data_IF_121341016003
#
_entry.id   IF_121341016003
#
_cell.length_a   1.000
_cell.length_b   1.000
_cell.length_c   1.000
_cell.angle_alpha   90.00
_cell.angle_beta   90.00
_cell.angle_gamma   90.00
#
_symmetry.space_group_name_H-M   'P 1'
#
loop_
_entity.id
_entity.type
_entity.pdbx_description
1 polymer ?
#
# COMPACT_ATOMS: atom_id res chain seq x y z
N UNK A 1 -9.32 -33.48 11.07
CA UNK A 1 -9.47 -33.17 9.69
C UNK A 1 -9.05 -31.56 9.96
N UNK A 2 -7.79 -31.16 9.65
CA UNK A 2 -7.47 -29.92 9.63
C UNK A 2 -8.06 -29.14 8.94
N UNK A 3 -8.66 -28.29 10.19
CA UNK A 3 -9.87 -26.90 9.45
C UNK A 3 -9.27 -26.48 8.51
N UNK A 4 -9.79 -25.88 7.12
CA UNK A 4 -9.51 -25.23 6.27
C UNK A 4 -8.84 -23.75 6.33
N UNK A 5 -7.61 -23.77 6.64
CA UNK A 5 -7.44 -22.33 7.35
C UNK A 5 -7.99 -21.40 6.78
N UNK A 6 -8.95 -20.50 7.99
CA UNK A 6 -9.45 -19.76 7.66
C UNK A 6 -9.09 -18.44 6.93
N UNK A 7 -9.34 -18.30 5.66
CA UNK A 7 -8.88 -17.43 4.92
C UNK A 7 -10.05 -16.71 4.28
N UNK A 8 -9.49 -15.46 4.21
CA UNK A 8 -10.68 -13.99 4.96
C UNK A 8 -10.59 -13.58 2.76
N UNK A 9 -11.37 -14.44 2.43
CA UNK A 9 -11.68 -14.06 1.19
C UNK A 9 -12.29 -12.68 1.17
N UNK A 10 -13.32 -12.43 1.64
CA UNK A 10 -13.51 -10.86 1.99
C UNK A 10 -12.63 -10.08 1.59
N UNK A 11 -11.78 -10.12 2.64
CA UNK A 11 -10.18 -8.86 2.29
C UNK A 11 -10.00 -8.93 0.51
N UNK A 12 -9.52 -10.05 0.33
CA UNK A 12 -8.91 -10.42 -1.63
C UNK A 12 -9.71 -9.50 -2.18
N UNK A 13 -11.13 -10.00 -1.99
CA UNK A 13 -12.21 -9.17 -2.96
C UNK A 13 -12.26 -7.87 -2.56
N UNK A 14 -12.50 -7.55 -1.30
CA UNK A 14 -12.44 -6.04 -1.24
C UNK A 14 -10.97 -5.28 -1.88
N UNK A 15 -9.42 -5.76 -1.79
CA UNK A 15 -8.93 -5.33 -2.45
C UNK A 15 -8.84 -5.23 -3.93
N UNK A 16 -9.58 -6.43 -4.42
CA UNK A 16 -9.85 -6.39 -6.15
C UNK A 16 -10.32 -5.10 -6.21
N UNK A 17 -11.70 -4.82 -5.74
CA UNK A 17 -12.53 -3.82 -5.39
C UNK A 17 -11.81 -2.12 -5.76
N UNK A 18 -11.42 -2.48 -4.40
CA UNK A 18 -10.61 -0.98 -4.50
C UNK A 18 -9.40 -0.77 -5.47
N UNK A 19 -8.61 -1.81 -5.71
CA UNK A 19 -7.64 -1.81 -7.00
C UNK A 19 -8.46 -1.05 -8.41
N UNK A 20 -9.74 -2.06 -8.92
CA UNK A 20 -10.74 -1.97 -10.15
C UNK A 20 -10.75 -0.38 -10.06
N UNK A 21 -11.64 0.47 -8.81
CA UNK A 21 -11.78 1.66 -8.24
C UNK A 21 -11.40 2.73 -8.29
N UNK A 22 -9.80 2.10 -8.17
CA UNK A 22 -8.60 3.16 -8.06
C UNK A 22 -8.27 3.42 -9.95
N UNK A 23 -8.12 2.37 -10.12
CA UNK A 23 -7.83 2.28 -12.23
C UNK A 23 -8.84 3.44 -12.85
N UNK A 24 -10.46 2.91 -12.47
CA UNK A 24 -11.43 3.74 -13.11
C UNK A 24 -11.23 5.22 -12.32
N UNK A 25 -11.21 5.37 -11.56
CA UNK A 25 -11.06 6.73 -10.95
C UNK A 25 -9.71 7.91 -11.72
N UNK A 26 -8.58 7.12 -11.51
CA UNK A 26 -7.58 7.97 -12.50
C UNK A 26 -7.74 8.13 -13.46
N UNK A 27 -8.36 7.22 -14.53
CA UNK A 27 -8.64 7.40 -15.80
C UNK A 27 -9.99 8.61 -16.27
N UNK A 28 -11.06 8.56 -15.42
CA UNK A 28 -11.96 9.24 -15.21
C UNK A 28 -11.58 10.84 -15.18
N UNK A 29 -10.87 11.03 -13.70
CA UNK A 29 -10.76 11.87 -13.33
C UNK A 29 -9.35 13.03 -14.30
N UNK A 30 -8.81 11.83 -14.88
CA UNK A 30 -7.54 12.06 -15.84
C UNK A 30 -8.11 12.80 -17.22
N UNK A 31 -8.99 12.18 -17.54
CA UNK A 31 -9.86 12.26 -18.72
C UNK A 31 -10.86 13.27 -19.01
N UNK A 32 -12.11 12.64 -18.39
CA UNK A 32 -13.16 13.36 -18.54
C UNK A 32 -13.12 14.91 -18.62
N UNK A 33 -13.94 15.29 -19.79
CA UNK A 33 -13.45 16.80 -19.79
C UNK A 33 -14.00 17.48 -18.78
N UNK A 34 -14.05 18.93 -18.28
CA UNK A 34 -14.34 19.93 -17.15
C UNK A 34 -15.69 20.16 -17.39
N UNK A 35 -16.28 20.13 -18.57
CA UNK A 35 -17.86 20.37 -18.95
C UNK A 35 -18.73 19.58 -18.16
N UNK A 36 -18.28 18.16 -17.82
CA UNK A 36 -18.92 16.78 -17.29
C UNK A 36 -18.89 16.75 -15.64
N UNK A 37 -18.16 17.74 -14.98
CA UNK A 37 -17.46 17.49 -13.49
C UNK A 37 -18.75 18.24 -12.63
N UNK A 38 -19.76 17.72 -12.90
CA UNK A 38 -20.63 18.94 -11.82
C UNK A 38 -20.79 18.38 -11.03
N UNK A 39 -20.83 18.37 -9.67
CA UNK A 39 -21.40 17.83 -8.18
C UNK A 39 -22.67 17.91 -8.25
N UNK A 40 -23.74 18.49 -9.05
CA UNK A 40 -25.47 18.31 -8.86
C UNK A 40 -25.85 17.51 -9.57
N UNK A 41 -25.47 16.82 -10.52
CA UNK A 41 -25.66 15.49 -11.69
C UNK A 41 -24.91 14.31 -10.52
N UNK A 42 -26.27 13.26 -10.41
CA UNK A 42 -26.27 12.38 -9.72
C UNK A 42 -25.17 11.04 -9.89
N UNK A 43 -25.06 11.19 -10.94
CA UNK A 43 -24.18 10.24 -11.42
C UNK A 43 -22.73 10.46 -11.08
N UNK A 44 -22.56 11.68 -11.83
CA UNK A 44 -21.12 12.26 -11.07
C UNK A 44 -20.98 12.07 -10.08
N UNK A 45 -21.76 12.57 -9.05
CA UNK A 45 -21.54 12.64 -7.45
C UNK A 45 -21.36 11.77 -6.41
N UNK A 46 -21.82 10.81 -7.26
CA UNK A 46 -21.84 8.80 -6.76
C UNK A 46 -20.76 8.54 -7.32
N UNK A 47 -20.14 8.54 -8.34
CA UNK A 47 -18.96 8.30 -8.67
C UNK A 47 -17.80 9.18 -7.98
N UNK A 48 -17.58 10.43 -8.04
CA UNK A 48 -16.86 11.20 -7.27
C UNK A 48 -16.76 10.80 -5.93
N UNK A 49 -17.91 10.20 -4.69
CA UNK A 49 -18.26 9.34 -3.49
C UNK A 49 -17.18 8.33 -3.23
N UNK A 50 -17.32 7.98 -4.28
CA UNK A 50 -16.73 5.94 -4.56
C UNK A 50 -15.60 6.57 -4.75
N UNK A 51 -15.12 7.40 -5.72
CA UNK A 51 -13.56 8.10 -6.25
C UNK A 51 -12.88 8.13 -4.60
N UNK A 52 -13.78 8.95 -3.80
CA UNK A 52 -13.24 9.57 -2.37
C UNK A 52 -12.92 8.50 -1.42
N UNK A 53 -13.40 7.21 -1.38
CA UNK A 53 -13.62 5.96 -0.79
C UNK A 53 -12.44 5.07 -1.34
N UNK A 54 -11.99 5.26 -2.35
CA UNK A 54 -11.05 4.39 -2.45
C UNK A 54 -9.92 4.59 -1.84
N UNK A 55 -8.88 5.29 -1.85
CA UNK A 55 -7.97 5.37 -0.71
C UNK A 55 -8.12 4.73 0.88
N UNK A 56 -9.42 5.65 1.39
CA UNK A 56 -9.34 4.77 2.57
C UNK A 56 -9.70 3.70 3.14
N UNK A 57 -10.24 2.64 2.05
CA UNK A 57 -10.78 1.25 1.79
C UNK A 57 -8.99 0.35 1.48
N UNK A 58 -8.88 1.11 0.66
CA UNK A 58 -7.49 0.71 0.48
C UNK A 58 -6.24 0.81 1.60
N UNK A 59 -6.11 1.22 2.79
CA UNK A 59 -5.19 1.57 3.34
C UNK A 59 -5.32 0.65 4.82
N UNK A 60 -6.92 1.01 4.86
CA UNK A 60 -7.36 -0.08 5.76
C UNK A 60 -7.82 -1.75 5.55
N UNK A 61 -7.42 -1.98 4.20
CA UNK A 61 -7.58 -3.40 4.12
C UNK A 61 -6.46 -4.02 4.20
N UNK A 62 -5.27 -3.43 4.19
CA UNK A 62 -3.94 -3.24 3.82
C UNK A 62 -3.37 -3.64 5.46
N UNK A 63 -3.82 -2.43 6.32
CA UNK A 63 -3.18 -2.72 7.55
C UNK A 63 -4.07 -3.67 8.72
N UNK A 64 -5.20 -4.21 8.11
CA UNK A 64 -6.00 -5.55 8.52
C UNK A 64 -5.90 -6.94 8.32
N UNK A 65 -5.30 -7.19 6.72
CA UNK A 65 -4.88 -8.33 6.44
C UNK A 65 -3.22 -8.51 6.94
N UNK A 66 -2.84 -6.91 7.41
CA UNK A 66 -1.03 -7.12 7.38
C UNK A 66 -1.25 -7.48 8.97
N UNK A 67 -1.54 -7.10 9.75
CA UNK A 67 -2.22 -7.32 11.23
C UNK A 67 -2.75 -8.19 11.73
N UNK A 68 -3.76 -8.69 11.18
CA UNK A 68 -4.85 -10.10 11.28
C UNK A 68 -3.00 -10.81 10.99
N UNK A 69 -2.64 -11.23 10.11
CA UNK A 69 -1.66 -12.29 9.90
C UNK A 69 -0.30 -12.31 10.89
N UNK A 70 0.01 -11.48 11.16
CA UNK A 70 1.32 -10.90 12.21
C UNK A 70 0.38 -11.46 13.37
N UNK A 71 -0.42 -10.96 14.30
CA UNK A 71 -1.54 -11.91 15.39
C UNK A 71 -1.52 -12.69 15.10
N UNK A 72 -1.90 -13.60 14.25
CA UNK A 72 -2.90 -14.60 14.46
C UNK A 72 -1.39 -15.77 14.63
N UNK A 73 0.14 -16.07 14.07
CA UNK A 73 0.92 -16.41 14.99
C UNK A 73 1.33 -16.23 16.10
N UNK A 74 1.41 -17.56 17.11
CA UNK A 74 1.42 -17.25 18.52
C UNK A 74 2.44 -18.20 19.28
N UNK A 75 2.68 -18.66 18.78
CA UNK A 75 3.81 -20.01 19.02
C UNK A 75 5.48 -19.01 19.00
N UNK A 76 5.82 -19.32 20.17
CA UNK A 76 7.32 -18.86 20.49
C UNK A 76 8.17 -18.42 19.54
N UNK A 77 8.60 -19.31 18.95
CA UNK A 77 9.55 -19.74 17.63
C UNK A 77 9.04 -18.75 16.68
N UNK A 78 8.24 -18.17 16.22
CA UNK A 78 7.49 -17.64 15.29
C UNK A 78 6.83 -16.17 15.58
N UNK A 79 7.47 -15.65 17.06
CA UNK A 79 6.82 -13.95 17.14
C UNK A 79 7.78 -13.21 17.01
N UNK A 80 7.46 -11.91 16.90
CA UNK A 80 9.12 -11.20 17.06
C UNK A 80 10.05 -10.90 15.86
N UNK A 81 11.05 -10.75 15.56
CA UNK A 81 11.90 -10.76 14.89
C UNK A 81 12.10 -12.37 14.14
N UNK A 82 11.86 -13.51 14.59
CA UNK A 82 11.72 -14.86 14.39
C UNK A 82 10.40 -14.96 13.10
N UNK A 83 9.43 -14.43 13.48
CA UNK A 83 8.62 -13.84 12.49
C UNK A 83 8.43 -13.84 11.29
N UNK A 84 8.56 -14.88 9.66
CA UNK A 84 8.97 -14.63 8.84
C UNK A 84 8.26 -13.17 7.82
N UNK A 85 7.18 -13.07 8.67
CA UNK A 85 6.39 -11.87 7.97
C UNK A 85 7.01 -10.60 8.44
N UNK A 86 7.67 -10.40 9.42
CA UNK A 86 8.06 -8.68 10.20
C UNK A 86 9.41 -9.20 8.88
N UNK A 87 10.21 -9.81 8.38
CA UNK A 87 11.42 -9.42 7.37
C UNK A 87 10.67 -9.26 5.89
N UNK A 88 9.66 -10.25 5.46
CA UNK A 88 8.71 -9.65 4.53
C UNK A 88 7.96 -8.45 3.90
N UNK A 89 7.55 -8.28 5.75
CA UNK A 89 7.08 -7.07 5.70
C UNK A 89 8.22 -5.59 5.59
N UNK A 90 8.98 -5.60 6.25
CA UNK A 90 10.27 -5.13 5.96
C UNK A 90 10.41 -4.64 4.66
N UNK A 91 11.21 -5.67 3.98
CA UNK A 91 11.94 -5.70 2.61
C UNK A 91 10.42 -5.40 1.62
N UNK A 92 9.08 -5.73 1.87
CA UNK A 92 8.19 -5.55 0.87
C UNK A 92 7.64 -3.61 1.60
N UNK A 93 7.99 -3.27 2.64
CA UNK A 93 8.11 -1.90 2.75
C UNK A 93 9.00 -0.79 2.13
N UNK A 94 9.94 -1.70 2.23
CA UNK A 94 11.01 -0.58 1.83
C UNK A 94 11.17 -0.48 -0.22
N UNK A 95 10.95 -2.14 -0.60
CA UNK A 95 10.66 -1.81 -2.17
C UNK A 95 9.49 -1.18 -2.64
N UNK A 96 8.36 -1.05 -1.90
CA UNK A 96 6.73 0.35 -2.41
C UNK A 96 7.26 1.37 -2.46
N UNK A 97 8.66 2.09 -0.81
CA UNK A 97 9.05 3.29 -1.14
C UNK A 97 9.49 3.77 -2.07
N UNK A 98 10.85 2.67 -2.72
CA UNK A 98 11.60 2.81 -3.52
C UNK A 98 11.04 2.71 -4.95
N UNK A 99 9.56 1.94 -5.21
CA UNK A 99 9.68 1.77 -6.53
C UNK A 99 8.48 2.80 -7.08
N UNK A 100 7.80 3.49 -5.41
CA UNK A 100 7.15 4.55 -6.10
C UNK A 100 7.99 6.10 -6.50
N UNK A 101 9.23 6.08 -5.79
CA UNK A 101 10.21 7.32 -6.23
C UNK A 101 10.54 6.87 -7.67
N UNK A 102 10.96 5.36 -7.63
CA UNK A 102 11.19 4.99 -9.50
C UNK A 102 9.99 5.66 -10.23
N UNK A 103 8.96 5.65 -9.85
CA UNK A 103 7.85 5.39 -11.17
C UNK A 103 7.39 7.17 -11.05
N UNK A 104 7.70 7.82 -10.14
CA UNK A 104 8.06 9.27 -10.07
C UNK A 104 9.03 9.68 -11.22
N UNK A 105 10.51 9.24 -11.37
CA UNK A 105 11.03 9.42 -12.21
C UNK A 105 11.20 9.52 -13.27
N UNK A 106 11.15 10.71 -14.09
CA UNK A 106 11.85 10.22 -15.71
C UNK A 106 12.96 9.93 -15.74
N UNK A 107 13.15 8.13 -15.87
CA UNK A 107 14.20 7.57 -16.14
C UNK A 107 15.23 8.41 -16.96
N UNK A 108 14.40 8.18 -18.69
CA UNK A 108 14.92 9.18 -19.57
C UNK A 108 15.84 10.30 -19.26
N UNK A 109 14.99 11.02 -18.86
CA UNK A 109 15.52 12.55 -18.32
C UNK A 109 17.19 12.16 -17.63
N UNK A 110 16.54 11.56 -16.27
CA UNK A 110 18.16 11.38 -15.56
C UNK A 110 18.84 10.86 -15.98
N UNK A 111 18.98 9.42 -16.51
CA UNK A 111 20.04 9.09 -17.94
C UNK A 111 20.99 9.95 -18.87
N UNK A 112 19.74 10.59 -19.52
CA UNK A 112 19.73 11.23 -20.81
C UNK A 112 20.51 12.67 -20.51
N UNK A 113 19.66 13.57 -19.59
CA UNK A 113 19.77 14.84 -18.87
C UNK A 113 20.67 15.20 -17.85
N UNK A 114 20.99 14.02 -16.61
CA UNK A 114 21.13 14.19 -15.21
C UNK A 114 20.32 14.92 -14.66
N UNK A 115 19.10 15.64 -15.13
CA UNK A 115 18.32 16.14 -14.19
C UNK A 115 16.75 15.24 -13.20
N UNK A 116 16.99 15.95 -12.56
CA UNK A 116 16.35 15.76 -11.37
C UNK A 116 14.67 16.29 -11.35
N UNK A 117 13.55 16.55 -11.86
CA UNK A 117 12.81 17.13 -11.79
C UNK A 117 11.73 17.08 -10.11
N UNK A 118 11.23 18.25 -9.99
CA UNK A 118 10.79 18.32 -8.62
C UNK A 118 9.27 17.12 -8.39
N UNK A 119 8.87 17.13 -9.57
CA UNK A 119 8.14 15.73 -9.74
C UNK A 119 8.19 14.36 -9.13
N UNK A 120 9.89 14.15 -9.06
CA UNK A 120 10.18 12.73 -8.39
C UNK A 120 10.47 12.72 -6.99
N UNK A 121 9.85 14.24 -6.41
CA UNK A 121 9.92 14.16 -5.24
C UNK A 121 8.13 14.09 -4.37
N UNK A 122 7.44 13.88 -5.58
CA UNK A 122 6.04 14.41 -4.49
C UNK A 122 5.64 12.91 -4.06
N UNK A 123 5.21 12.78 -3.44
CA UNK A 123 4.21 11.49 -2.88
C UNK A 123 3.63 11.58 -3.21
N UNK A 124 3.23 9.95 -3.22
CA UNK A 124 1.86 8.93 -3.53
C UNK A 124 1.51 8.09 -2.62
N UNK A 125 0.70 7.39 -2.82
CA UNK A 125 -0.09 6.46 -1.93
C UNK A 125 0.88 5.21 -1.70
N UNK A 126 1.51 4.99 -2.75
CA UNK A 126 2.98 3.79 -2.47
C UNK A 126 3.79 3.72 -1.38
N UNK A 127 4.03 5.54 -1.70
CA UNK A 127 5.10 5.58 -0.37
C UNK A 127 4.40 5.42 1.31
N UNK A 128 3.26 6.12 1.05
CA UNK A 128 2.39 5.93 2.10
C UNK A 128 1.96 4.73 2.88
N UNK A 129 1.64 3.63 2.15
CA UNK A 129 1.45 2.24 1.89
C UNK A 129 2.79 1.58 2.87
N UNK A 130 4.00 2.17 2.20
CA UNK A 130 5.11 1.59 2.36
C UNK A 130 5.58 1.72 3.67
N UNK A 131 5.74 3.38 4.68
CA UNK A 131 5.58 3.64 5.18
C UNK A 131 4.86 3.08 6.55
N UNK A 132 3.69 3.08 6.42
CA UNK A 132 2.68 2.13 7.02
C UNK A 132 2.90 1.03 7.24
N UNK A 133 3.76 0.38 6.33
CA UNK A 133 3.75 -1.54 6.84
C UNK A 133 5.07 -0.86 7.84
N UNK A 134 6.14 -0.18 7.11
CA UNK A 134 7.36 -0.50 8.65
C UNK A 134 6.97 -0.06 10.06
N UNK A 135 6.18 1.54 10.44
CA UNK A 135 5.37 1.87 11.09
C UNK A 135 4.08 0.54 12.05
N UNK A 136 3.56 -0.06 11.02
CA UNK A 136 3.01 -1.21 11.75
C UNK A 136 3.85 -2.46 12.36
N UNK A 137 4.93 -2.62 11.49
CA UNK A 137 6.15 -3.37 12.30
C UNK A 137 6.36 -3.23 13.56
N UNK A 138 6.72 -1.67 13.48
CA UNK A 138 7.39 -1.18 14.77
C UNK A 138 6.56 -1.49 15.73
N UNK A 139 5.13 -0.79 15.78
CA UNK A 139 3.87 -1.29 16.69
C UNK A 139 3.95 -3.06 16.99
N UNK A 140 3.96 -3.56 16.31
CA UNK A 140 4.01 -5.03 16.72
C UNK A 140 5.39 -5.17 17.26
N UNK A 141 6.85 -5.19 16.87
CA UNK A 141 7.78 -5.23 17.57
C UNK A 141 7.63 -4.79 19.01
N UNK A 142 7.27 -4.31 18.70
CA UNK A 142 7.00 -3.14 20.68
C UNK A 142 6.32 -3.88 21.53
N UNK A 143 5.05 -4.47 20.92
CA UNK A 143 3.92 -4.46 21.65
C UNK A 143 3.52 -6.77 21.58
N UNK A 144 4.42 -6.93 20.86
CA UNK A 144 4.10 -8.55 21.04
C UNK A 144 4.23 -9.64 22.04
N UNK A 145 5.11 -8.85 23.21
CA UNK A 145 5.26 -9.81 24.25
C UNK A 145 4.75 -8.98 25.26
N UNK A 146 3.64 -7.92 24.90
CA UNK A 146 2.86 -7.14 26.20
C UNK A 146 1.35 -7.80 26.29
N UNK A 147 0.60 -7.41 26.75
CA UNK A 147 -0.62 -8.07 27.19
C UNK A 147 -1.52 -7.66 26.07
N UNK A 148 -2.02 -8.51 25.73
CA UNK A 148 -3.10 -8.70 24.72
C UNK A 148 -3.96 -7.00 24.47
N UNK A 149 -4.34 -6.57 25.31
CA UNK A 149 -5.12 -5.38 25.05
C UNK A 149 -4.14 -4.07 23.96
N UNK A 150 -2.84 -4.44 24.59
CA UNK A 150 -1.73 -3.22 24.49
C UNK A 150 -1.57 -3.31 22.91
N UNK A 151 -1.60 -3.67 22.51
CA UNK A 151 -1.43 -3.75 20.60
C UNK A 151 -2.89 -3.02 20.10
N UNK A 152 -3.87 -3.34 20.56
CA UNK A 152 -4.73 -2.42 20.28
C UNK A 152 -4.84 -1.22 20.16
N UNK A 153 -4.73 -1.40 21.57
CA UNK A 153 -5.29 0.13 22.20
C UNK A 153 -3.84 1.15 21.55
N UNK A 154 -2.62 0.96 21.06
CA UNK A 154 -1.58 1.45 20.47
C UNK A 154 -2.32 1.92 19.19
N UNK A 155 -2.49 0.91 18.61
CA UNK A 155 -3.04 1.01 17.34
C UNK A 155 -4.75 1.44 17.21
N UNK A 156 -5.36 2.00 17.89
CA UNK A 156 -6.30 2.90 17.78
C UNK A 156 -5.99 4.58 18.13
N UNK A 157 -4.90 3.63 19.24
CA UNK A 157 -4.77 5.68 19.61
C UNK A 157 -3.87 5.99 18.80
N UNK A 158 -2.91 5.79 17.14
CA UNK A 158 -2.40 6.23 16.74
C UNK A 158 -3.69 6.68 15.41
N UNK A 159 -4.40 6.23 15.24
CA UNK A 159 -5.84 6.24 14.28
C UNK A 159 -6.72 7.61 15.63
N UNK A 160 -6.81 7.53 16.43
CA UNK A 160 -7.37 8.68 16.74
C UNK A 160 -6.38 9.85 16.35
N UNK A 161 -5.06 9.80 17.22
CA UNK A 161 -4.24 11.22 17.09
C UNK A 161 -4.02 11.36 15.80
N UNK A 162 -3.85 10.98 14.66
CA UNK A 162 -3.89 10.66 13.10
C UNK A 162 -5.22 11.82 12.65
N UNK A 163 -6.18 11.27 13.60
CA UNK A 163 -7.65 12.11 13.08
C UNK A 163 -8.07 13.13 13.19
N UNK A 164 -7.93 13.39 14.78
CA UNK A 164 -8.37 14.19 15.77
C UNK A 164 -7.28 15.53 14.86
N UNK A 165 -6.09 15.17 14.98
CA UNK A 165 -4.78 16.12 14.73
C UNK A 165 -4.91 17.07 13.38
N UNK A 166 -5.80 16.08 12.50
CA UNK A 166 -5.79 16.22 11.13
C UNK A 166 -5.79 17.90 10.94
N UNK A 167 -6.84 18.87 11.13
CA UNK A 167 -6.93 19.95 10.91
C UNK A 167 -5.45 21.10 11.30
N UNK A 168 -4.77 20.69 12.45
CA UNK A 168 -3.83 21.27 13.09
C UNK A 168 -2.47 20.74 12.01
N UNK A 169 -2.47 19.67 11.92
CA UNK A 169 -0.96 19.52 10.93
C UNK A 169 -1.07 19.79 9.48
N UNK A 170 -2.34 19.51 8.84
CA UNK A 170 -2.87 19.98 7.58
C UNK A 170 -2.65 21.61 7.46
N UNK A 171 -2.32 22.12 8.40
CA UNK A 171 -2.47 23.72 8.42
C UNK A 171 -0.90 24.34 8.37
N UNK A 172 -0.35 23.47 9.38
CA UNK A 172 1.36 23.30 9.34
C UNK A 172 2.10 23.87 8.02
N UNK A 173 2.82 24.50 8.06
CA UNK A 173 3.95 24.93 7.61
C UNK A 173 5.09 24.50 7.52
N UNK A 174 5.60 23.54 6.61
CA UNK A 174 6.66 22.61 6.66
C UNK A 174 8.40 22.62 5.86
N UNK A 175 8.38 24.24 5.41
CA UNK A 175 9.28 25.10 4.96
C UNK A 175 10.54 24.69 5.44
N UNK A 176 10.77 24.16 6.97
CA UNK A 176 11.55 23.66 7.70
C UNK A 176 12.51 22.47 7.32
N UNK A 177 11.58 21.72 6.70
CA UNK A 177 12.17 20.39 6.01
C UNK A 177 12.57 20.24 4.70
N UNK A 178 14.08 19.52 4.57
CA UNK A 178 14.04 19.75 3.09
C UNK A 178 12.87 19.11 2.26
N UNK A 179 12.56 19.54 0.71
CA UNK A 179 11.19 19.18 0.25
C UNK A 179 11.16 17.62 0.27
N UNK A 180 11.91 16.62 -0.21
CA UNK A 180 11.61 15.71 0.02
C UNK A 180 11.03 14.47 1.32
N UNK A 181 11.32 15.36 2.64
CA UNK A 181 10.66 15.06 3.74
C UNK A 181 9.35 16.00 3.85
N UNK A 182 9.52 17.16 3.53
CA UNK A 182 8.62 17.81 3.81
C UNK A 182 6.98 17.45 2.99
N UNK A 183 7.01 16.49 1.89
CA UNK A 183 6.46 16.28 1.22
C UNK A 183 5.47 15.46 1.41
N UNK A 184 6.08 14.49 2.52
CA UNK A 184 4.89 12.99 3.45
C UNK A 184 4.33 14.35 4.33
N UNK A 185 4.07 15.24 4.58
CA UNK A 185 3.17 16.50 5.57
C UNK A 185 2.67 17.01 4.84
N UNK A 186 2.95 18.02 3.84
CA UNK A 186 2.55 18.72 2.99
C UNK A 186 2.22 18.06 1.71
N UNK A 187 0.82 19.07 1.15
CA UNK A 187 0.54 19.19 -0.45
C UNK A 187 1.04 20.34 -0.74
N UNK A 188 1.32 21.16 -0.17
CA UNK A 188 2.20 22.58 -0.78
C UNK A 188 3.01 22.10 -2.14
N UNK A 189 3.77 21.58 -2.46
CA UNK A 189 4.76 20.83 -3.41
C UNK A 189 4.00 19.55 -4.34
N UNK A 190 2.74 19.48 -4.46
CA UNK A 190 1.98 19.10 -5.59
C UNK A 190 2.03 17.69 -5.04
N UNK A 191 2.54 16.90 -3.59
CA UNK A 191 2.03 15.81 -2.96
C UNK A 191 0.80 15.51 -3.10
N UNK A 192 0.27 14.44 -3.93
CA UNK A 192 -1.04 13.91 -3.96
C UNK A 192 -1.99 13.20 -2.03
N UNK A 193 -0.47 12.55 -1.51
CA UNK A 193 -0.68 11.74 -0.26
C UNK A 193 0.25 12.47 0.42
N UNK A 194 -0.42 12.02 1.74
CA UNK A 194 0.31 12.48 3.20
C UNK A 194 0.67 11.43 4.11
N UNK A 195 1.97 11.27 4.80
CA UNK A 195 1.69 9.79 5.94
C UNK A 195 0.69 10.12 6.65
N UNK A 196 0.23 11.11 6.91
CA UNK A 196 -1.31 11.50 7.80
C UNK A 196 -2.32 12.24 6.94
N UNK A 197 -3.69 12.00 6.70
CA UNK A 197 -4.09 10.85 7.97
C UNK A 197 -4.48 9.13 7.74
N UNK A 198 -3.38 9.14 6.57
CA UNK A 198 -3.39 7.76 5.74
C UNK A 198 -3.02 6.67 6.66
N UNK A 199 -2.08 7.23 7.18
CA UNK A 199 -1.75 6.17 8.36
C UNK A 199 -3.13 5.59 9.25
N UNK A 200 -3.51 6.76 9.95
CA UNK A 200 -4.86 6.78 10.50
C UNK A 200 -5.63 5.39 10.22
N UNK A 201 -5.67 5.76 8.51
CA UNK A 201 -6.74 4.31 8.11
C UNK A 201 -6.20 3.05 8.36
N UNK A 202 -4.93 2.63 8.04
CA UNK A 202 -3.71 1.74 8.63
C UNK A 202 -3.74 0.86 9.73
N UNK A 203 -3.44 2.08 10.47
CA UNK A 203 -3.73 1.98 11.58
C UNK A 203 -4.75 1.12 12.13
N UNK A 204 -6.07 1.68 11.77
CA UNK A 204 -7.56 1.22 12.12
C UNK A 204 -8.20 0.23 11.61
N UNK A 205 -7.32 -0.32 10.25
CA UNK A 205 -7.32 -1.33 10.00
C UNK A 205 -6.71 -2.55 10.61
N UNK A 206 -5.40 -2.71 11.13
CA UNK A 206 -4.67 -2.67 11.66
C UNK A 206 -5.48 -3.61 13.14
N UNK A 207 -5.65 -2.41 13.86
CA UNK A 207 -6.78 -2.94 15.05
C UNK A 207 -7.65 -3.33 14.76
N UNK A 208 -8.76 -3.59 13.37
CA UNK A 208 -9.94 -4.35 13.39
C UNK A 208 -8.91 -6.13 13.17
N UNK A 209 -7.93 -6.33 12.47
CA UNK A 209 -7.06 -7.06 12.09
C UNK A 209 -7.06 -7.90 13.31
N UNK A 210 -5.70 -6.95 14.68
CA UNK A 210 -5.81 -7.71 15.58
C UNK A 210 -6.67 -8.42 16.46
N UNK A 211 -8.14 -7.29 16.42
CA UNK A 211 -8.88 -7.59 17.25
C UNK A 211 -10.02 -9.17 16.45
N UNK A 212 -9.68 -9.05 15.28
CA UNK A 212 -10.64 -10.15 14.55
C UNK A 212 -9.30 -11.77 14.36
N UNK A 213 -8.26 -11.45 14.61
CA UNK A 213 -7.27 -12.03 15.04
C UNK A 213 -7.77 -13.14 16.55
N UNK A 214 -7.51 -12.07 17.55
CA UNK A 214 -7.72 -12.48 18.95
C UNK A 214 -9.41 -13.49 18.53
N UNK A 215 -10.65 -12.78 18.07
CA UNK A 215 -11.79 -13.36 18.34
C UNK A 215 -11.97 -14.36 17.03
N UNK A 216 -10.73 -14.97 16.41
CA UNK A 216 -10.99 -16.02 15.35
C UNK A 216 -11.64 -17.34 15.67
N UNK A 217 -11.57 -17.81 16.44
CA UNK A 217 -11.72 -19.10 16.71
C UNK A 217 -13.63 -19.16 17.20
N UNK A 218 -13.90 -17.85 17.37
CA UNK A 218 -15.48 -17.71 17.95
C UNK A 218 -16.10 -18.15 16.64
N UNK A 219 -17.43 -18.64 16.89
CA UNK A 219 -18.55 -19.18 15.79
C UNK A 219 -18.92 -18.10 15.20
N UNK A 220 -19.01 -16.96 16.05
CA UNK A 220 -19.90 -15.87 15.63
C UNK A 220 -18.95 -14.65 15.12
N UNK A 221 -18.20 -14.85 15.18
CA UNK A 221 -16.57 -13.88 14.87
C UNK A 221 -17.24 -12.95 13.43
N UNK A 222 -18.14 -13.52 11.99
CA UNK A 222 -18.20 -12.61 11.49
C UNK A 222 -19.97 -12.04 11.86
N UNK A 223 -20.60 -12.61 12.74
CA UNK A 223 -21.85 -12.08 12.75
C UNK A 223 -21.40 -10.56 13.76
N UNK A 224 -20.37 -10.53 14.75
CA UNK A 224 -20.28 -9.53 15.86
C UNK A 224 -19.41 -8.72 14.76
N UNK A 225 -18.82 -8.84 13.90
CA UNK A 225 -18.02 -8.22 13.19
C UNK A 225 -18.94 -7.07 12.46
N UNK A 226 -20.40 -8.09 11.69
CA UNK A 226 -20.85 -6.96 11.10
C UNK A 226 -22.03 -5.69 11.49
N UNK A 227 -22.29 -6.55 12.93
CA UNK A 227 -22.96 -5.91 13.43
C UNK A 227 -22.08 -4.81 14.02
N UNK A 228 -21.29 -4.78 14.77
CA UNK A 228 -19.66 -3.61 15.27
C UNK A 228 -19.67 -2.85 14.05
N UNK A 229 -18.95 -2.90 13.08
CA UNK A 229 -18.99 -2.50 11.22
C UNK A 229 -19.92 -1.52 11.01
N UNK A 230 -21.26 -2.51 10.85
CA UNK A 230 -22.69 -1.46 10.54
C UNK A 230 -22.90 -0.50 11.70
N UNK A 231 -23.08 -1.26 12.80
CA UNK A 231 -23.40 0.19 13.80
C UNK A 231 -22.28 1.35 14.09
N UNK A 232 -20.99 1.02 14.09
CA UNK A 232 -20.11 2.14 14.05
C UNK A 232 -19.62 2.94 12.82
N UNK A 233 -20.27 1.82 11.53
CA UNK A 233 -19.99 2.77 9.93
C UNK A 233 -21.12 3.59 10.39
N UNK A 234 -22.71 3.29 10.48
CA UNK A 234 -23.49 4.13 10.39
C UNK A 234 -23.51 5.63 11.58
N UNK A 235 -22.86 5.63 12.55
CA UNK A 235 -22.73 6.56 13.61
C UNK A 235 -21.76 7.58 12.98
N UNK A 236 -20.35 6.81 12.83
CA UNK A 236 -19.20 7.73 11.67
C UNK A 236 -19.67 8.19 10.60
N UNK A 237 -20.46 7.70 9.42
CA UNK A 237 -20.76 8.10 8.91
C UNK A 237 -22.34 9.78 8.66
N UNK A 238 -22.86 9.50 9.53
CA UNK A 238 -24.38 10.32 9.80
C UNK A 238 -24.37 10.98 11.18
N UNK A 239 -23.88 10.57 12.06
CA UNK A 239 -23.93 10.97 13.26
C UNK A 239 -23.05 11.82 14.01
N UNK A 240 -21.90 11.45 13.58
CA UNK A 240 -20.35 11.78 13.98
C UNK A 240 -20.51 13.43 13.82
N UNK A 241 -20.42 13.82 12.80
CA UNK A 241 -20.02 15.34 12.56
C UNK A 241 -21.64 16.33 12.99
N UNK A 242 -23.11 15.90 12.83
CA UNK A 242 -23.48 16.73 13.84
C UNK A 242 -23.71 16.70 15.15
N UNK A 243 -23.12 15.99 15.87
CA UNK A 243 -22.75 15.60 17.19
C UNK A 243 -21.67 16.62 17.47
N UNK A 244 -20.58 16.74 16.89
CA UNK A 244 -19.48 17.73 16.42
C UNK A 244 -20.09 19.14 16.90
N UNK A 245 -20.63 19.50 15.31
CA UNK A 245 -21.79 20.53 15.88
C UNK A 245 -22.04 21.15 16.51
N UNK A 246 -22.80 20.38 17.45
CA UNK A 246 -23.52 20.35 18.57
C UNK A 246 -22.78 20.34 19.85
N UNK A 247 -21.55 20.07 20.01
CA UNK A 247 -20.43 20.31 20.78
C UNK A 247 -19.83 21.92 21.13
N UNK A 248 -19.51 22.11 19.48
CA UNK A 248 -19.16 23.34 19.14
C UNK A 248 -20.41 24.60 19.49
N UNK A 249 -21.68 24.10 19.05
CA UNK A 249 -22.51 25.17 19.96
C UNK A 249 -22.62 25.30 21.19
N UNK A 250 -22.56 24.50 21.98
CA UNK A 250 -22.50 24.16 23.80
C UNK A 250 -21.49 24.73 23.89
N UNK A 251 -19.91 24.75 23.44
CA UNK A 251 -18.93 24.89 24.41
C UNK A 251 -17.81 25.72 23.66
N UNK A 252 -18.10 26.31 22.42
CA UNK A 252 -17.73 27.37 21.32
C UNK A 252 -16.27 26.32 20.89
N UNK A 253 -15.85 25.09 20.74
CA UNK A 253 -14.92 24.90 20.41
C UNK A 253 -14.52 24.74 18.99
N UNK A 254 -13.16 25.27 18.55
CA UNK A 254 -12.84 25.46 17.29
C UNK A 254 -12.34 23.98 16.97
N UNK A 255 -11.96 23.73 17.62
CA UNK A 255 -11.55 22.16 17.44
C UNK A 255 -12.86 20.98 16.58
N UNK A 256 -13.76 21.24 18.02
CA UNK A 256 -14.90 20.37 17.22
C UNK A 256 -15.41 20.97 16.04
N UNK A 257 -15.48 22.10 15.55
CA UNK A 257 -15.93 22.69 14.35
C UNK A 257 -15.41 22.65 13.46
N UNK A 258 -14.21 22.15 13.50
CA UNK A 258 -12.85 21.73 12.16
C UNK A 258 -12.99 20.51 12.33
N UNK A 259 -12.86 19.90 13.15
CA UNK A 259 -13.01 18.30 13.13
C UNK A 259 -14.57 17.46 12.49
N UNK A 260 -15.91 18.29 12.51
CA UNK A 260 -17.27 18.39 11.75
C UNK A 260 -17.13 18.66 10.48
N UNK A 261 -16.35 19.79 10.05
CA UNK A 261 -15.92 19.72 8.36
C UNK A 261 -15.07 19.17 7.95
N UNK A 262 -14.19 18.54 8.84
CA UNK A 262 -13.33 17.42 7.88
C UNK A 262 -14.30 16.19 7.82
N UNK A 263 -13.73 15.62 6.55
CA UNK A 263 -14.54 14.20 6.46
C UNK A 263 -14.08 13.07 6.83
N UNK A 264 -12.84 12.69 7.26
CA UNK A 264 -11.90 11.70 7.74
C UNK A 264 -12.65 11.18 8.57
N UNK A 265 -13.42 11.03 9.63
CA UNK A 265 -14.23 10.01 10.34
C UNK A 265 -15.69 9.74 9.49
N UNK A 266 -16.11 10.49 8.35
CA UNK A 266 -17.07 10.33 7.97
C UNK A 266 -16.70 8.91 7.08
N UNK A 267 -15.84 9.16 6.39
CA UNK A 267 -14.82 8.29 5.12
C UNK A 267 -14.27 7.02 6.24
N UNK A 268 -14.03 7.45 7.43
CA UNK A 268 -14.16 6.02 7.87
C UNK A 268 -15.61 5.21 8.18
N UNK A 269 -16.20 5.83 8.86
CA UNK A 269 -17.63 5.34 8.82
C UNK A 269 -17.84 4.40 7.86
N UNK A 270 -17.84 5.06 6.31
CA UNK A 270 -17.75 5.03 4.81
C UNK A 270 -17.42 3.22 4.74
N UNK A 271 -16.09 3.46 5.22
CA UNK A 271 -15.05 1.88 5.09
C UNK A 271 -15.37 0.92 5.78
N UNK A 272 -15.86 1.30 7.07
CA UNK A 272 -16.90 -0.10 7.78
C UNK A 272 -18.03 -0.53 7.12
N UNK A 273 -18.64 0.36 6.80
CA UNK A 273 -19.83 0.19 5.78
C UNK A 273 -19.30 -1.10 4.47
N UNK A 274 -18.49 -0.99 4.23
CA UNK A 274 -17.83 -1.15 2.93
C UNK A 274 -17.65 -2.64 3.21
N UNK A 275 -16.95 -3.24 4.63
CA UNK A 275 -16.74 -3.97 5.71
C UNK A 275 -17.70 -5.23 5.62
N UNK A 276 -18.55 -3.84 6.29
CA UNK A 276 -20.13 -4.50 6.38
C UNK A 276 -20.61 -5.69 5.02
N UNK A 277 -21.07 -5.08 4.42
CA UNK A 277 -21.32 -5.06 2.73
C UNK A 277 -20.76 -6.41 2.12
N UNK A 278 -19.03 -6.32 2.09
CA UNK A 278 -18.30 -7.90 1.81
C UNK A 278 -17.80 -8.35 3.02
N UNK A 279 -18.56 -8.63 4.18
CA UNK A 279 -18.60 -9.34 4.81
C UNK A 279 -19.61 -10.29 5.11
N UNK A 280 -20.82 -9.61 4.90
CA UNK A 280 -22.43 -10.03 4.28
C UNK A 280 -21.99 -10.68 3.31
N UNK A 281 -21.49 -10.66 2.22
CA UNK A 281 -21.65 -10.89 0.86
C UNK A 281 -20.75 -12.37 0.89
N UNK A 282 -19.57 -12.50 2.32
CA UNK A 282 -18.83 -13.75 1.91
C UNK A 282 -18.47 -14.96 1.35
N UNK A 283 -20.39 -15.23 1.23
CA UNK A 283 -20.20 -16.55 1.01
C UNK A 283 -21.13 -16.59 -0.54
N UNK A 284 -20.90 -15.67 -1.20
CA UNK A 284 -21.41 -15.46 -2.07
C UNK A 284 -20.06 -15.11 -3.31
N UNK A 285 -19.88 -13.86 -2.70
CA UNK A 285 -17.96 -13.87 -3.55
C UNK A 285 -17.31 -14.12 -3.78
N UNK A 286 -17.52 -15.66 -3.85
CA UNK A 286 -15.74 -16.59 -3.72
C UNK A 286 -15.32 -16.60 -4.90
N UNK A 287 -15.54 -16.12 -6.10
CA UNK A 287 -14.88 -16.61 -7.74
C UNK A 287 -13.23 -16.23 -7.44
N UNK A 288 -12.57 -17.23 -7.83
CA UNK A 288 -11.22 -16.93 -7.60
C UNK A 288 -11.08 -16.12 -8.48
N UNK A 289 -11.16 -15.99 -9.75
CA UNK A 289 -10.73 -14.76 -10.39
C UNK A 289 -10.80 -13.63 -9.74
N UNK A 290 -11.94 -13.14 -9.26
CA UNK A 290 -12.00 -12.15 -8.55
C UNK A 290 -10.74 -12.12 -7.49
N UNK A 291 -10.38 -12.72 -6.48
CA UNK A 291 -9.43 -13.02 -5.68
C UNK A 291 -7.89 -12.47 -5.91
N UNK A 292 -7.93 -13.03 -7.26
CA UNK A 292 -6.56 -12.68 -8.09
C UNK A 292 -6.37 -11.65 -8.45
N UNK A 293 -7.22 -11.27 -8.82
CA UNK A 293 -6.97 -9.79 -8.78
C UNK A 293 -6.37 -8.65 -7.87
N UNK A 294 -6.92 -9.39 -6.40
CA UNK A 294 -6.66 -8.50 -5.08
C UNK A 294 -5.00 -8.75 -4.97
N UNK A 295 -5.08 -9.97 -5.43
CA UNK A 295 -3.61 -10.77 -4.61
C UNK A 295 -2.25 -9.85 -5.78
N UNK A 296 -2.55 -9.50 -7.06
CA UNK A 296 -1.81 -8.70 -7.93
C UNK A 296 -1.57 -7.04 -7.93
N UNK A 297 -2.53 -6.55 -6.71
CA UNK A 297 -2.39 -5.07 -7.00
C UNK A 297 -1.37 -4.20 -7.11
N UNK A 298 -0.57 -4.68 -6.99
CA UNK A 298 0.84 -4.23 -6.96
C UNK A 298 1.32 -3.97 -8.81
N UNK A 299 1.28 -4.95 -9.40
CA UNK A 299 1.71 -5.04 -10.30
C UNK A 299 0.59 -4.37 -11.70
N UNK A 300 -1.03 -4.27 -11.53
CA UNK A 300 -1.50 -3.40 -11.81
C UNK A 300 -1.16 -2.13 -11.30
N UNK A 301 -0.73 -1.61 -10.14
CA UNK A 301 -0.65 -0.11 -9.64
C UNK A 301 0.39 0.26 -10.78
N UNK A 302 1.53 -0.84 -10.82
CA UNK A 302 2.66 -0.37 -11.86
C UNK A 302 2.43 0.24 -13.16
N UNK A 303 1.56 -0.95 -13.90
CA UNK A 303 1.14 -0.87 -15.19
C UNK A 303 0.40 0.22 -15.19
N UNK A 304 -0.80 0.73 -14.66
CA UNK A 304 -1.63 1.46 -14.48
C UNK A 304 -0.80 3.34 -14.46
N UNK A 305 0.30 3.13 -14.47
CA UNK A 305 0.64 4.32 -13.80
C UNK A 305 1.84 4.14 -15.57
N UNK A 306 2.23 3.47 -16.04
CA UNK A 306 3.21 3.51 -17.05
C UNK A 306 1.89 3.80 -18.35
N UNK A 307 0.59 3.24 -18.57
CA UNK A 307 -0.28 3.34 -19.78
C UNK A 307 -0.79 4.15 -19.23
N UNK A 308 -1.08 5.02 -18.09
CA UNK A 308 -2.33 6.42 -18.16
C UNK A 308 -1.08 7.52 -18.28
N UNK A 309 -0.39 7.74 -17.12
CA UNK A 309 0.46 8.82 -17.00
C UNK A 309 2.18 8.87 -17.79
N UNK A 310 2.13 7.39 -18.20
CA UNK A 310 3.33 7.45 -19.40
C UNK A 310 4.96 7.33 -18.69
N UNK A 311 4.99 6.81 -17.14
CA UNK A 311 6.28 6.64 -16.12
C UNK A 311 6.87 5.61 -16.97
N UNK A 312 8.26 6.23 -16.87
CA UNK A 312 9.49 5.95 -17.82
C UNK A 312 9.55 5.74 -19.32
N UNK A 313 8.72 5.99 -20.10
CA UNK A 313 8.44 6.16 -21.66
C UNK A 313 8.67 7.40 -21.77
N UNK A 314 7.98 8.16 -21.03
CA UNK A 314 6.98 9.82 -21.33
C UNK A 314 5.67 9.74 -21.84
N UNK A 315 5.13 8.34 -22.46
CA UNK A 315 3.82 8.53 -23.20
C UNK A 315 3.17 7.64 -22.93
N UNK A 316 1.92 8.64 -22.24
CA UNK A 316 0.72 8.06 -21.76
C UNK A 316 -0.55 8.48 -21.98
N UNK A 317 -1.96 8.06 -21.68
CA UNK A 317 -3.14 8.72 -22.31
C UNK A 317 -3.14 10.32 -21.63
N UNK A 318 -2.85 10.19 -20.92
CA UNK A 318 -3.30 11.77 -19.97
C UNK A 318 -2.38 12.42 -21.11
N UNK A 319 -0.90 12.47 -21.69
CA UNK A 319 -0.36 13.70 -22.15
C UNK A 319 -1.39 13.93 -23.49
N UNK A 320 -2.64 12.95 -24.02
CA UNK A 320 -3.10 13.21 -24.96
C UNK A 320 -4.45 13.37 -25.15
N UNK A 321 -4.91 12.85 -23.80
CA UNK A 321 -6.84 12.86 -23.45
C UNK A 321 -6.89 13.47 -22.28
N UNK A 322 -5.78 14.81 -22.19
CA UNK A 322 -6.29 15.31 -20.54
C UNK A 322 -7.40 16.21 -20.15
N UNK A 323 -8.39 16.28 -19.93
CA UNK A 323 -9.92 16.57 -19.57
C UNK A 323 -10.39 17.19 -20.83
N UNK A 324 -10.21 15.96 -22.02
CA UNK A 324 -11.08 16.41 -23.21
C UNK A 324 -12.19 15.52 -23.56
N UNK A 325 -12.09 14.07 -23.11
CA UNK A 325 -13.42 12.83 -23.39
C UNK A 325 -14.81 13.36 -22.78
N UNK A 326 -15.69 12.89 -23.52
CA UNK A 326 -17.11 12.88 -23.14
C UNK A 326 -17.00 11.46 -22.15
N UNK A 327 -18.41 11.98 -21.79
CA UNK A 327 -19.06 10.97 -20.48
C UNK A 327 -18.94 9.62 -21.39
N UNK A 328 -19.49 9.28 -22.18
CA UNK A 328 -19.35 7.89 -23.72
C UNK A 328 -18.47 7.18 -23.09
N UNK A 329 -17.75 8.04 -23.93
CA UNK A 329 -15.94 7.12 -24.47
C UNK A 329 -15.04 7.41 -22.93
N UNK A 330 -15.29 8.31 -22.04
CA UNK A 330 -14.52 8.37 -20.78
C UNK A 330 -15.29 6.59 -19.98
N UNK A 331 -16.54 6.41 -20.23
CA UNK A 331 -16.55 4.93 -19.51
C UNK A 331 -16.81 4.01 -19.87
N UNK A 332 -16.83 3.76 -21.20
CA UNK A 332 -16.53 2.92 -22.07
C UNK A 332 -14.62 2.58 -21.95
N UNK A 333 -13.65 3.49 -21.95
CA UNK A 333 -12.44 3.66 -22.12
C UNK A 333 -12.05 3.05 -20.58
N UNK A 334 -12.62 3.57 -19.52
CA UNK A 334 -12.55 3.34 -17.99
C UNK A 334 -12.70 1.40 -17.58
N UNK A 335 -13.85 0.66 -18.62
CA UNK A 335 -14.12 -0.64 -18.61
C UNK A 335 -12.87 -1.18 -19.06
N UNK A 336 -12.33 -0.71 -20.38
CA UNK A 336 -10.97 -1.59 -20.97
C UNK A 336 -9.86 -1.09 -20.16
N UNK A 337 -9.82 0.17 -20.09
CA UNK A 337 -8.42 0.39 -19.44
C UNK A 337 -8.64 -0.67 -18.23
N UNK A 338 -9.70 -0.81 -17.10
CA UNK A 338 -9.22 -1.57 -15.84
C UNK A 338 -8.64 -3.22 -16.60
N UNK A 339 -9.72 -3.74 -17.38
CA UNK A 339 -9.82 -4.80 -18.20
C UNK A 339 -8.30 -5.04 -18.80
N UNK A 340 -7.72 -4.30 -19.27
CA UNK A 340 -6.72 -4.42 -20.25
C UNK A 340 -5.16 -4.43 -18.80
N UNK A 341 -5.27 -3.31 -17.69
CA UNK A 341 -4.29 -3.71 -16.53
C UNK A 341 -4.29 -4.25 -15.95
N UNK A 342 -5.62 -5.18 -15.76
CA UNK A 342 -5.48 -7.02 -15.22
C UNK A 342 -5.04 -7.53 -16.04
N UNK A 343 -5.51 -7.86 -17.25
CA UNK A 343 -4.84 -9.02 -18.30
C UNK A 343 -3.10 -8.25 -18.19
N UNK A 344 -2.83 -7.13 -18.50
CA UNK A 344 -1.28 -7.22 -18.65
C UNK A 344 -0.93 -7.73 -17.03
N UNK A 345 -1.46 -7.49 -16.26
CA UNK A 345 -0.90 -7.51 -14.87
C UNK A 345 -1.11 -9.20 -14.56
N UNK A 346 -1.78 -9.89 -15.39
CA UNK A 346 -1.57 -11.82 -15.14
C UNK A 346 -0.50 -12.04 -16.22
N UNK A 347 -0.48 -11.37 -17.21
CA UNK A 347 0.47 -11.74 -18.51
C UNK A 347 2.19 -11.66 -17.53
N UNK A 348 2.23 -10.24 -17.50
CA UNK A 348 3.34 -10.06 -16.37
C UNK A 348 3.40 -10.96 -15.21
N UNK A 349 2.83 -11.27 -14.41
CA UNK A 349 3.17 -12.51 -13.32
C UNK A 349 3.45 -13.53 -13.98
N UNK A 350 2.59 -13.98 -15.15
CA UNK A 350 3.16 -15.19 -15.49
C UNK A 350 4.11 -15.29 -15.98
N UNK A 351 5.04 -14.28 -16.44
CA UNK A 351 6.48 -14.31 -17.32
C UNK A 351 7.20 -14.23 -16.24
N UNK A 352 7.03 -13.31 -14.92
CA UNK A 352 7.73 -12.62 -14.49
C UNK A 352 8.54 -14.37 -13.58
N UNK A 353 7.59 -15.33 -13.23
CA UNK A 353 8.28 -16.30 -12.81
C UNK A 353 9.05 -16.68 -13.58
N UNK A 354 8.97 -17.30 -14.63
CA UNK A 354 9.63 -18.06 -15.76
C UNK A 354 11.54 -16.79 -16.06
N UNK A 355 11.11 -15.63 -16.06
CA UNK A 355 12.37 -14.85 -16.08
C UNK A 355 12.87 -15.06 -15.16
N UNK A 356 12.58 -14.78 -13.42
CA UNK A 356 13.01 -15.19 -12.14
C UNK A 356 14.12 -16.51 -12.15
N UNK A 357 13.12 -17.47 -12.63
CA UNK A 357 14.03 -18.70 -12.63
C UNK A 357 14.89 -18.92 -13.82
N UNK A 358 14.96 -18.16 -14.57
CA UNK A 358 15.83 -18.39 -15.74
C UNK A 358 16.83 -17.46 -15.06
N UNK A 359 16.70 -16.27 -14.39
CA UNK A 359 17.98 -15.80 -13.67
C UNK A 359 18.66 -15.87 -12.70
N UNK A 360 17.98 -16.54 -11.88
CA UNK A 360 18.67 -17.53 -10.86
C UNK A 360 18.87 -19.01 -11.26
N UNK A 361 19.07 -19.74 -12.52
CA UNK A 361 19.76 -20.07 -13.09
C UNK A 361 21.04 -19.64 -13.59
N UNK A 362 21.33 -18.53 -14.20
CA UNK A 362 22.25 -17.53 -14.71
C UNK A 362 22.91 -16.98 -13.31
N UNK A 363 22.52 -16.79 -12.35
CA UNK A 363 23.33 -16.08 -11.53
C UNK A 363 24.37 -17.47 -10.82
N UNK A 364 23.27 -19.00 -10.35
CA UNK A 364 24.14 -19.96 -9.89
C UNK A 364 25.18 -20.56 -10.68
N UNK A 365 24.89 -20.34 -12.43
CA UNK A 365 26.23 -20.96 -13.26
C UNK A 365 27.16 -19.38 -12.74
N UNK A 366 27.06 -18.62 -12.96
CA UNK A 366 28.28 -17.08 -12.87
C UNK A 366 28.72 -17.64 -11.41
N UNK A 367 28.04 -17.58 -9.90
CA UNK A 367 28.59 -18.04 -8.81
C UNK A 367 29.73 -19.31 -9.06
N UNK A 368 29.41 -20.42 -9.74
CA UNK A 368 29.61 -21.57 -10.18
C UNK A 368 31.15 -21.40 -10.76
N UNK A 369 31.43 -20.31 -11.76
CA UNK A 369 32.17 -20.40 -12.59
C UNK A 369 32.95 -19.49 -11.92
N UNK A 370 32.65 -18.68 -11.09
CA UNK A 370 33.96 -17.51 -10.10
C UNK A 370 33.80 -18.66 -8.67
N UNK A 371 33.75 -19.17 -8.37
CA UNK A 371 34.18 -20.50 -7.50
C UNK A 371 35.21 -21.36 -8.16
N UNK A 372 35.07 -21.52 -8.86
CA UNK A 372 35.99 -22.63 -10.22
C UNK A 372 36.69 -21.61 -10.21
N UNK A 373 37.09 -20.11 -10.62
CA UNK A 373 37.86 -19.42 -11.30
C UNK A 373 39.03 -19.10 -9.36
N UNK A 374 38.60 -19.27 -8.49
CA UNK A 374 38.65 -18.48 -7.41
C UNK A 374 39.72 -20.07 -6.60
N UNK A 375 39.05 -21.26 -7.11
CA UNK A 375 40.06 -22.45 -6.89
C UNK A 375 41.20 -22.62 -7.88
N UNK A 376 41.07 -22.21 -8.64
CA UNK A 376 42.34 -22.47 -10.04
C UNK A 376 42.98 -21.52 -10.03
N UNK A 377 42.89 -20.20 -9.51
CA UNK A 377 43.76 -19.04 -9.50
C UNK A 377 44.32 -19.47 -7.67
N UNK A 378 44.06 -19.89 -6.78
CA UNK A 378 45.05 -20.27 -5.48
C UNK A 378 45.23 -21.28 -5.50
N UNK A 379 45.40 -22.67 -7.13
CA UNK A 379 45.96 -23.50 -6.95
C UNK A 379 47.33 -23.08 -7.64
N UNK A 380 47.10 -22.22 -8.55
CA UNK A 380 48.22 -21.59 -9.39
C UNK A 380 49.28 -20.60 -8.62
N UNK A 381 48.72 -19.52 -7.43
CA UNK A 381 49.46 -19.23 -6.97
C UNK A 381 50.45 -20.01 -5.84
N UNK A 382 49.55 -20.89 -5.50
CA UNK A 382 50.40 -21.64 -4.60
C UNK A 382 51.39 -22.48 -4.79
N UNK A 383 50.96 -23.40 -6.08
CA UNK A 383 52.53 -23.39 -7.11
C UNK A 383 53.47 -22.63 -7.77
N UNK A 384 53.11 -21.54 -7.81
CA UNK A 384 54.28 -20.24 -8.15
C UNK A 384 54.65 -20.41 -6.87
N UNK A 385 54.24 -19.86 -5.35
CA UNK A 385 54.75 -19.66 -3.99
C UNK A 385 55.82 -21.10 -4.01
N UNK A 386 55.77 -22.43 -4.51
CA UNK A 386 55.96 -23.28 -3.66
C UNK A 386 57.42 -23.61 -4.67
N UNK A 387 57.42 -23.31 -6.10
CA UNK A 387 58.46 -23.21 -7.24
C UNK A 387 59.42 -21.85 -6.64
N UNK A 388 58.87 -20.28 -6.77
CA UNK A 388 59.81 -19.71 -6.08
C UNK A 388 60.67 -19.77 -4.89
N UNK A 389 59.40 -20.90 -3.48
CA UNK A 389 60.34 -20.83 -2.52
C UNK A 389 61.90 -22.15 -2.82
N UNK A 390 61.27 -23.20 -3.62
CA UNK A 390 62.24 -23.88 -4.11
C UNK A 390 63.61 -23.43 -4.60
N UNK A 391 63.12 -22.50 -5.34
CA UNK A 391 64.34 -21.55 -6.07
C UNK A 391 65.68 -20.73 -5.42
N UNK A 392 64.50 -19.98 -4.46
CA UNK A 392 65.34 -19.41 -3.25
C UNK A 392 66.22 -20.09 -2.39
N UNK A 393 65.56 -21.57 -1.94
CA UNK A 393 66.05 -22.44 -1.04
C UNK A 393 67.61 -23.40 -1.95
N UNK A 394 67.54 -23.45 -3.02
CA UNK A 394 68.63 -23.55 -3.93
C UNK A 394 69.42 -22.47 -4.01
N UNK A 395 69.30 -21.13 -3.97
CA UNK A 395 70.42 -20.41 -3.95
C UNK A 395 71.20 -20.53 -2.57
N UNK A 396 70.28 -20.44 -1.87
CA UNK A 396 70.90 -20.01 -0.14
C UNK A 396 71.68 -21.86 0.13
N UNK A 397 71.81 -22.50 -1.10
CA UNK A 397 73.07 -23.95 -0.21
C UNK A 397 73.94 -24.20 -1.42
N UNK A 398 73.99 -23.13 -2.20
CA UNK A 398 75.81 -22.30 -2.49
C UNK A 398 76.34 -21.63 -1.15
#
# INVERSE_FOLDING_TARGET
MKNPLFRLYFIDVMRAFAICMMLQGHFVDGLLANEFRNSENIFYSTWLFFRGLTAPVFFTVSGFIFMFLLAKEKTDEKIGWNHSRVIKGIRRGIVLIITAYLLRTHIRSLLVYGKIYPNTYMIDVLHCIGLSLLFLISIYLFSYRKKIYVMPSILLGFTLISFVFAPIYSAMNYDFLPIAIANYFTKANGSVFTIFPWFGYASFGAFMGVLFSIFRNNKYVYNYAIVFTSFFGLVLSFIFSPFLLWVNQLTNSDLALLLAKNEIFNRLGNVLLVFTVFMALRNVIMSEKIRSIGQNTLSIYIIHYIILYGSFTGFGLYQYFHFSLNPYITIIGALLFVALNIWISFRYNHWKFIVFEKLQFVITEIKQAFIEGYRLSTRFFLRLKNQILLLLLAFTRK
#
